data_IF_020332636765
#
_entry.id   IF_020332636765
#
_cell.length_a   1.000
_cell.length_b   1.000
_cell.length_c   1.000
_cell.angle_alpha   90.00
_cell.angle_beta   90.00
_cell.angle_gamma   90.00
#
_symmetry.space_group_name_H-M   'P 1'
#
loop_
_entity.id
_entity.type
_entity.pdbx_description
1 polymer ?
#
# COMPACT_ATOMS: atom_id res chain seq x y z
N UNK A 1 -4.96 -8.85 42.09
CA UNK A 1 -5.19 -7.63 41.19
C UNK A 1 -4.70 -7.44 39.90
N UNK A 2 -5.14 -7.93 38.54
CA UNK A 2 -5.13 -8.16 37.53
C UNK A 2 -5.75 -7.16 36.79
N UNK A 3 -4.59 -6.16 36.70
CA UNK A 3 -5.27 -4.58 35.69
C UNK A 3 -5.83 -4.96 34.38
N UNK A 4 -7.13 -5.54 33.61
CA UNK A 4 -7.37 -5.47 32.53
C UNK A 4 -6.92 -4.23 31.63
N UNK A 5 -5.93 -4.74 30.74
CA UNK A 5 -5.96 -3.48 29.86
C UNK A 5 -7.21 -3.60 28.71
N UNK A 6 -7.67 -2.27 28.62
CA UNK A 6 -8.72 -2.76 28.19
C UNK A 6 -8.36 -1.84 26.44
N UNK A 7 -9.04 -2.46 25.70
CA UNK A 7 -8.62 -2.39 24.13
C UNK A 7 -8.88 -1.24 23.52
N UNK A 8 -9.13 -0.43 24.15
CA UNK A 8 -9.21 1.21 24.08
C UNK A 8 -7.54 1.43 23.93
N UNK A 9 -6.94 1.04 25.11
CA UNK A 9 -5.45 1.51 25.22
C UNK A 9 -4.37 0.82 24.25
N UNK A 10 -4.50 -0.12 23.40
CA UNK A 10 -3.72 -0.62 22.22
C UNK A 10 -4.05 0.34 21.15
N UNK A 11 -5.54 0.94 20.93
CA UNK A 11 -5.59 1.66 19.76
C UNK A 11 -4.88 2.87 19.77
N UNK A 12 -4.60 3.42 20.63
CA UNK A 12 -4.03 4.59 21.12
C UNK A 12 -2.49 4.69 20.73
N UNK A 13 -1.42 3.78 20.83
CA UNK A 13 -0.43 3.33 21.08
C UNK A 13 -0.02 3.45 19.00
N UNK A 14 -0.83 2.38 18.18
CA UNK A 14 -0.65 2.96 17.62
C UNK A 14 -0.82 4.15 15.89
N UNK A 15 -1.16 4.69 16.59
CA UNK A 15 -1.87 5.96 16.09
C UNK A 15 -0.47 7.12 16.86
N UNK A 16 0.07 6.79 17.94
CA UNK A 16 1.63 7.43 18.40
C UNK A 16 2.70 7.76 17.45
N UNK A 17 2.57 6.37 17.27
CA UNK A 17 3.51 5.63 16.60
C UNK A 17 3.23 5.76 15.02
N UNK A 18 2.36 6.38 14.21
CA UNK A 18 2.35 7.35 13.03
C UNK A 18 3.59 8.00 13.36
N UNK A 19 3.09 9.00 14.08
CA UNK A 19 3.73 10.73 14.53
C UNK A 19 4.96 10.60 14.87
N UNK A 20 5.72 9.70 14.83
CA UNK A 20 7.28 9.38 15.21
C UNK A 20 8.23 9.29 14.19
N UNK A 21 7.90 8.73 12.58
CA UNK A 21 8.87 8.84 11.66
C UNK A 21 8.96 9.98 10.71
N UNK A 22 10.24 10.93 11.58
CA UNK A 22 10.86 11.74 10.78
C UNK A 22 11.79 10.93 10.03
N UNK A 23 11.95 10.87 8.93
CA UNK A 23 12.55 10.62 7.50
C UNK A 23 12.12 10.56 6.54
N UNK A 24 13.21 12.01 5.91
CA UNK A 24 13.80 12.58 4.93
C UNK A 24 13.80 11.41 3.53
N UNK A 25 12.58 11.12 3.42
CA UNK A 25 12.71 11.27 1.69
C UNK A 25 10.90 11.39 1.34
N UNK A 26 10.65 11.73 0.40
CA UNK A 26 9.27 12.58 0.63
C UNK A 26 7.73 11.84 0.34
N UNK A 27 8.03 10.30 0.76
CA UNK A 27 7.00 9.48 0.90
C UNK A 27 6.54 8.43 1.94
N UNK A 28 5.52 9.03 2.35
CA UNK A 28 5.04 8.41 4.16
C UNK A 28 3.27 8.28 3.74
N UNK A 29 3.12 8.90 2.80
CA UNK A 29 1.18 8.67 2.32
C UNK A 29 0.90 7.16 1.81
N UNK A 30 0.33 6.74 2.97
CA UNK A 30 -0.16 5.10 2.42
C UNK A 30 -1.17 5.36 1.48
N UNK A 31 -2.26 6.58 1.58
CA UNK A 31 -3.20 6.90 0.64
C UNK A 31 -3.08 7.60 -0.88
N UNK A 32 -1.90 8.17 -0.92
CA UNK A 32 -1.34 8.37 -2.70
C UNK A 32 -0.59 6.97 -2.81
N UNK A 33 -0.11 6.29 -2.34
CA UNK A 33 -0.32 4.98 -2.59
C UNK A 33 -0.93 3.58 -3.28
N UNK A 34 -2.20 4.36 -2.28
CA UNK A 34 -2.98 3.62 -2.47
C UNK A 34 -3.91 4.07 -3.94
N UNK A 35 -4.05 4.89 -4.03
CA UNK A 35 -4.59 6.39 -5.43
C UNK A 35 -3.51 5.40 -6.48
N UNK A 36 -2.35 5.53 -6.75
CA UNK A 36 -1.47 5.07 -7.69
C UNK A 36 -1.74 3.89 -8.01
N UNK A 37 -2.43 2.70 -6.57
CA UNK A 37 -2.38 1.71 -7.19
C UNK A 37 -3.44 1.67 -7.98
N UNK A 38 -4.76 2.22 -7.43
CA UNK A 38 -6.21 2.55 -7.71
C UNK A 38 -6.06 2.31 -9.63
N UNK A 39 -5.39 3.40 -9.78
CA UNK A 39 -4.83 4.18 -11.11
C UNK A 39 -4.28 3.21 -11.76
N UNK A 40 -3.18 2.16 -11.22
CA UNK A 40 -2.29 0.93 -11.93
C UNK A 40 -3.16 -0.26 -12.25
N UNK A 41 -4.54 -0.39 -11.81
CA UNK A 41 -5.36 -1.40 -11.95
C UNK A 41 -6.22 -1.20 -12.83
N UNK A 42 -6.46 0.29 -13.02
CA UNK A 42 -7.51 0.70 -13.97
C UNK A 42 -6.77 1.16 -15.30
N UNK A 43 -5.26 1.11 -15.85
CA UNK A 43 -4.31 1.20 -16.77
C UNK A 43 -4.47 2.71 -17.15
N UNK A 44 -4.38 3.34 -16.03
CA UNK A 44 -4.69 4.93 -16.14
C UNK A 44 -3.29 5.80 -15.46
N UNK A 45 -2.47 5.04 -14.84
CA UNK A 45 -1.13 5.69 -13.77
C UNK A 45 -0.34 6.48 -15.09
N UNK A 46 -0.16 5.61 -16.23
CA UNK A 46 0.85 6.62 -17.23
C UNK A 46 -0.26 7.66 -17.99
N UNK A 47 -1.70 7.60 -17.68
CA UNK A 47 -2.13 8.51 -18.37
C UNK A 47 -2.08 9.51 -17.58
N UNK A 48 -1.44 10.38 -18.88
CA UNK A 48 -1.00 12.18 -19.00
C UNK A 48 -2.38 12.70 -19.21
N UNK A 49 -3.51 12.49 -18.36
CA UNK A 49 -4.64 13.71 -18.94
C UNK A 49 -5.23 14.96 -17.77
N UNK A 50 -3.78 14.94 -16.97
CA UNK A 50 -3.46 15.91 -16.12
C UNK A 50 -2.22 16.89 -17.09
N UNK A 51 -2.56 17.44 -17.68
CA UNK A 51 -1.70 18.46 -18.66
C UNK A 51 -1.54 19.86 -17.79
N UNK A 52 -2.20 20.20 -16.82
CA UNK A 52 -1.90 21.17 -16.04
C UNK A 52 -0.49 20.74 -15.23
N UNK A 53 -0.02 19.85 -15.27
CA UNK A 53 1.56 20.25 -14.98
C UNK A 53 2.45 20.09 -16.12
N UNK A 54 2.05 20.26 -17.65
CA UNK A 54 3.15 20.36 -18.40
C UNK A 54 3.43 21.83 -18.74
N UNK A 55 2.81 22.58 -18.25
CA UNK A 55 3.44 24.02 -18.05
C UNK A 55 3.96 24.73 -16.53
N UNK A 56 4.28 23.63 -15.84
CA UNK A 56 4.29 24.37 -14.45
C UNK A 56 6.27 24.29 -14.62
N UNK A 57 6.57 25.55 -14.23
CA UNK A 57 8.07 26.12 -14.04
C UNK A 57 8.61 24.81 -13.75
N UNK A 58 9.99 24.68 -14.62
CA UNK A 58 11.48 23.40 -14.18
C UNK A 58 11.45 23.67 -12.45
N UNK A 59 11.72 24.74 -11.68
CA UNK A 59 11.63 24.87 -10.45
C UNK A 59 10.59 24.28 -9.69
N UNK A 60 9.31 23.91 -10.35
CA UNK A 60 8.14 23.05 -9.75
C UNK A 60 8.12 21.59 -10.07
N UNK A 61 9.26 20.95 -10.00
CA UNK A 61 9.88 19.79 -10.73
C UNK A 61 10.47 19.45 -9.59
N UNK A 62 10.47 19.45 -8.62
CA UNK A 62 11.61 19.11 -7.38
C UNK A 62 10.91 18.24 -6.54
N UNK A 63 12.22 17.28 -5.75
CA UNK A 63 11.78 15.75 -4.93
C UNK A 63 10.83 16.72 -3.91
N UNK A 64 9.53 16.04 -3.50
CA UNK A 64 8.65 16.35 -2.74
C UNK A 64 7.47 16.81 -3.21
N UNK A 65 7.35 16.08 -4.58
CA UNK A 65 6.17 16.07 -5.40
C UNK A 65 5.21 14.79 -4.82
N UNK A 66 3.32 14.88 -4.82
CA UNK A 66 2.49 13.47 -5.06
C UNK A 66 3.59 12.48 -5.74
N UNK A 67 3.27 10.90 -5.42
CA UNK A 67 3.95 9.70 -5.60
C UNK A 67 3.60 9.32 -7.06
N UNK A 68 2.60 9.68 -7.39
CA UNK A 68 2.31 10.01 -9.35
C UNK A 68 2.68 10.89 -9.96
N UNK A 69 3.89 11.47 -9.70
CA UNK A 69 4.54 12.42 -10.61
C UNK A 69 5.99 11.63 -10.37
N UNK A 70 6.23 11.27 -9.64
CA UNK A 70 7.42 9.96 -9.26
C UNK A 70 6.97 8.62 -10.06
N UNK A 71 5.98 7.97 -9.74
CA UNK A 71 5.49 6.36 -9.89
C UNK A 71 5.16 6.38 -11.20
N UNK A 72 5.65 5.60 -11.93
CA UNK A 72 5.11 4.60 -13.87
C UNK A 72 4.89 3.39 -13.35
N UNK A 73 3.90 2.90 -14.27
CA UNK A 73 3.23 1.93 -14.37
C UNK A 73 4.71 0.51 -14.72
N UNK A 74 5.87 0.63 -15.12
CA UNK A 74 6.73 -0.20 -15.05
C UNK A 74 7.19 -0.25 -13.55
N UNK A 75 7.65 0.87 -13.33
CA UNK A 75 8.34 1.25 -11.65
C UNK A 75 6.86 0.02 -10.90
N UNK A 76 5.87 0.63 -10.93
CA UNK A 76 4.66 -0.08 -9.92
C UNK A 76 4.95 -1.32 -10.21
N UNK A 77 4.97 -2.13 -11.51
CA UNK A 77 4.83 -3.16 -11.80
C UNK A 77 6.07 -3.86 -11.15
N UNK A 78 7.60 -3.44 -11.08
CA UNK A 78 8.42 -3.85 -10.66
C UNK A 78 8.03 -3.80 -9.24
N UNK A 79 7.76 -3.21 -8.51
CA UNK A 79 7.26 -2.81 -6.83
C UNK A 79 6.61 -4.23 -6.72
N UNK A 80 5.40 -3.95 -7.57
CA UNK A 80 4.47 -5.44 -7.43
C UNK A 80 5.23 -6.94 -7.26
N UNK A 81 5.91 -7.02 -8.06
CA UNK A 81 6.88 -8.34 -8.54
C UNK A 81 7.85 -8.92 -7.15
N UNK A 82 8.50 -7.66 -6.36
CA UNK A 82 9.40 -7.93 -5.50
C UNK A 82 8.75 -7.87 -3.92
N UNK A 83 7.23 -8.02 -4.08
CA UNK A 83 6.55 -8.56 -2.82
C UNK A 83 6.56 -9.62 -2.80
N UNK A 84 6.34 -10.44 -1.30
CA UNK A 84 6.16 -11.75 -1.41
C UNK A 84 4.61 -12.22 -2.27
N UNK A 85 4.37 -13.23 -2.38
CA UNK A 85 3.43 -13.91 -3.00
C UNK A 85 2.28 -13.43 -1.93
N UNK A 86 2.03 -13.64 -0.64
CA UNK A 86 0.36 -13.34 -0.21
C UNK A 86 0.29 -11.84 0.09
N UNK A 87 1.41 -10.91 0.12
CA UNK A 87 1.21 -9.33 -0.03
C UNK A 87 0.64 -9.13 -1.24
N UNK A 88 1.50 -9.68 -2.44
CA UNK A 88 0.66 -9.15 -3.63
C UNK A 88 -0.56 -9.72 -4.59
N UNK A 89 -0.58 -10.87 -3.42
CA UNK A 89 -2.41 -11.68 -3.96
C UNK A 89 -3.08 -10.64 -2.96
N UNK A 90 -2.83 -10.41 -1.60
CA UNK A 90 -3.29 -9.45 -0.76
C UNK A 90 -4.26 -8.22 -1.77
N UNK A 91 -2.94 -7.15 -2.75
CA UNK A 91 -3.05 -6.43 -3.07
C UNK A 91 -4.15 -6.54 -4.31
N UNK A 92 -3.68 -7.43 -5.01
CA UNK A 92 -4.55 -7.97 -5.94
C UNK A 92 -6.14 -8.47 -5.50
N UNK A 93 -6.31 -9.09 -4.77
CA UNK A 93 -7.47 -8.93 -4.38
C UNK A 93 -8.32 -8.22 -3.41
N UNK A 94 -7.71 -7.01 -3.45
CA UNK A 94 -8.49 -5.79 -3.43
C UNK A 94 -8.97 -4.98 -4.13
N UNK A 95 -8.27 -4.83 -5.26
CA UNK A 95 -8.47 -4.00 -6.42
C UNK A 95 -9.33 -5.10 -7.54
N UNK A 96 -9.60 -6.39 -7.39
CA UNK A 96 -10.19 -7.71 -8.08
C UNK A 96 -10.83 -8.21 -7.38
N UNK A 97 -11.96 -7.89 -6.44
CA UNK A 97 -12.46 -8.65 -5.08
C UNK A 97 -13.39 -9.84 -6.09
N UNK A 98 -14.23 -9.54 -7.36
CA UNK A 98 -14.51 -10.68 -7.52
C UNK A 98 -14.03 -11.59 -8.28
N UNK A 99 -12.66 -11.33 -8.38
CA UNK A 99 -11.69 -12.44 -9.08
C UNK A 99 -11.61 -13.88 -8.05
N UNK A 100 -12.50 -15.13 -8.31
CA UNK A 100 -12.55 -16.08 -7.62
C UNK A 100 -11.00 -17.20 -7.01
N UNK A 101 -10.40 -16.53 -8.17
CA UNK A 101 -9.05 -17.59 -8.18
C UNK A 101 -7.99 -16.31 -7.39
N UNK A 102 -8.20 -15.57 -7.25
CA UNK A 102 -7.68 -14.60 -5.72
C UNK A 102 -8.49 -14.54 -4.64
N UNK A 103 -9.45 -14.97 -4.59
CA UNK A 103 -10.18 -15.19 -3.75
C UNK A 103 -9.93 -16.60 -2.79
N UNK A 104 -9.92 -17.82 -3.25
CA UNK A 104 -9.37 -18.88 -3.13
C UNK A 104 -7.78 -19.07 -2.61
N UNK A 105 -7.16 -18.26 -3.81
CA UNK A 105 -5.99 -17.89 -2.98
C UNK A 105 -5.42 -17.26 -1.63
N UNK A 106 -6.18 -16.42 -1.54
CA UNK A 106 -6.05 -16.02 -0.07
C UNK A 106 -6.40 -16.87 1.06
N UNK A 107 -7.48 -17.53 0.60
CA UNK A 107 -8.54 -18.46 1.56
C UNK A 107 -7.01 -19.77 1.87
N UNK A 108 -6.25 -20.04 0.99
CA UNK A 108 -5.43 -21.20 1.27
C UNK A 108 -4.11 -20.32 2.25
N UNK A 109 -3.77 -19.29 1.75
CA UNK A 109 -2.80 -18.39 2.58
C UNK A 109 -3.52 -18.29 4.05
N UNK A 110 -4.39 -18.01 4.30
CA UNK A 110 -5.22 -18.21 5.69
C UNK A 110 -4.79 -19.67 6.15
N UNK A 111 -5.70 -20.53 5.66
CA UNK A 111 -5.63 -22.07 6.49
C UNK A 111 -4.05 -22.66 6.40
N UNK A 112 -3.15 -22.17 6.11
CA UNK A 112 -1.46 -21.89 6.43
C UNK A 112 -0.92 -20.83 7.66
N UNK A 113 -2.06 -19.66 7.52
CA UNK A 113 -1.26 -19.03 8.60
C UNK A 113 -1.51 -19.22 10.34
N UNK A 114 -0.61 -19.31 11.49
CA UNK A 114 -1.09 -19.26 12.65
C UNK A 114 -2.02 -18.17 13.13
N UNK A 115 -2.97 -17.08 12.30
CA UNK A 115 -3.94 -16.46 12.53
C UNK A 115 -5.30 -16.91 13.11
N UNK A 116 -5.88 -16.99 13.89
CA UNK A 116 -7.02 -17.86 14.37
C UNK A 116 -8.61 -16.93 14.42
N UNK A 117 -8.07 -15.88 13.76
CA UNK A 117 -9.78 -14.75 14.11
C UNK A 117 -10.51 -15.20 13.68
N UNK A 118 -10.29 -14.58 11.82
CA UNK A 118 -11.34 -14.59 10.76
C UNK A 118 -10.52 -14.31 9.51
N UNK A 119 -10.48 -15.13 8.43
CA UNK A 119 -10.62 -14.65 7.15
C UNK A 119 -10.44 -13.23 6.72
N UNK A 120 -11.42 -12.29 7.42
CA UNK A 120 -11.57 -11.09 6.70
C UNK A 120 -11.28 -9.95 7.66
N UNK A 121 -10.13 -10.18 8.45
CA UNK A 121 -9.29 -9.73 9.47
C UNK A 121 -7.65 -9.96 9.29
N UNK A 122 -7.64 -11.10 8.36
CA UNK A 122 -6.52 -11.99 7.97
C UNK A 122 -6.25 -11.29 6.68
N UNK A 123 -7.37 -10.90 5.77
CA UNK A 123 -7.21 -10.15 4.45
C UNK A 123 -6.95 -8.71 4.97
N UNK A 124 -7.48 -7.78 5.40
CA UNK A 124 -7.13 -6.77 6.25
C UNK A 124 -5.65 -6.50 6.39
N UNK A 125 -5.34 -6.92 7.22
CA UNK A 125 -4.14 -6.91 7.93
C UNK A 125 -2.77 -7.27 7.00
N UNK A 126 -3.27 -8.21 6.34
CA UNK A 126 -2.23 -8.72 5.09
C UNK A 126 -2.32 -7.47 3.88
N UNK A 127 -3.56 -7.23 3.93
CA UNK A 127 -3.40 -5.99 2.83
C UNK A 127 -2.37 -4.64 3.49
N UNK A 128 -2.36 -4.42 4.36
CA UNK A 128 -2.07 -2.96 5.23
C UNK A 128 -0.51 -3.52 4.86
N UNK A 129 0.04 -4.63 5.80
CA UNK A 129 0.83 -5.21 5.61
C UNK A 129 1.48 -5.22 3.91
N UNK A 130 0.85 -5.47 3.56
CA UNK A 130 1.73 -5.41 1.94
C UNK A 130 1.72 -3.77 1.30
N UNK A 131 0.68 -3.33 1.98
CA UNK A 131 0.90 -1.41 1.09
C UNK A 131 2.74 -0.86 2.08
N UNK A 132 2.44 -1.10 3.06
CA UNK A 132 3.89 -0.16 3.97
C UNK A 132 5.11 -1.46 3.56
N UNK A 133 4.97 -2.71 2.88
CA UNK A 133 6.54 -3.16 2.64
C UNK A 133 6.17 -2.36 0.92
N UNK A 134 5.12 -2.37 0.29
CA UNK A 134 5.72 -1.66 -1.30
C UNK A 134 6.17 -0.02 -1.36
N UNK A 135 5.20 0.31 -0.07
CA UNK A 135 5.94 1.50 0.21
C UNK A 135 7.61 1.56 0.00
N UNK A 136 8.10 0.53 0.91
CA UNK A 136 9.26 0.46 1.47
C UNK A 136 10.02 0.33 -0.37
N UNK A 137 9.87 -1.04 -0.99
CA UNK A 137 10.09 -1.09 -2.47
C UNK A 137 10.53 -0.25 -3.18
N UNK A 138 8.68 0.66 -3.44
CA UNK A 138 8.55 1.79 -4.16
C UNK A 138 9.96 3.10 -4.25
N UNK A 139 10.60 3.26 -2.90
CA UNK A 139 11.20 4.45 -2.71
C UNK A 139 12.35 3.26 -2.72
N UNK A 140 12.98 2.51 -2.71
CA UNK A 140 14.05 1.67 -3.17
C UNK A 140 14.04 2.00 -4.76
N UNK A 141 12.78 2.28 -6.02
CA UNK A 141 13.05 2.12 -6.64
C UNK A 141 12.70 3.67 -7.95
N UNK A 142 12.38 4.40 -6.89
CA UNK A 142 12.62 5.69 -7.28
C UNK A 142 14.32 6.40 -7.10
#
# INVERSE_FOLDING_TARGET
MLETLTLEDAFVSVSDAIDEIDTVTSYADLAELEDCLAKFWAGTLDEVYDLSRLYLPLEQLIPGRPLESQLDSDTMRKALYRLPEPYSSAIAQHFEPDCPELGQLMAHYFAHSTLTDSFERYLQETYYEALLRLAEIVRTLL
#
